data_IF_448704499465
#
_entry.id   IF_448704499465
#
_cell.length_a   1.000
_cell.length_b   1.000
_cell.length_c   1.000
_cell.angle_alpha   90.00
_cell.angle_beta   90.00
_cell.angle_gamma   90.00
#
_symmetry.space_group_name_H-M   'P 1'
#
loop_
_entity.id
_entity.type
_entity.pdbx_description
1 polymer ?
#
# COMPACT_ATOMS: atom_id res chain seq x y z
N UNK A 1 45.58 8.20 0.33
CA UNK A 1 43.84 8.56 0.87
C UNK A 1 42.71 7.29 0.48
N UNK A 2 42.39 6.66 1.33
CA UNK A 2 40.80 6.74 1.15
C UNK A 2 39.44 7.14 0.87
N UNK A 3 39.67 7.90 -0.14
CA UNK A 3 38.40 8.52 -0.37
C UNK A 3 37.46 7.54 0.77
N UNK A 4 36.69 8.02 1.65
CA UNK A 4 35.39 7.30 1.81
C UNK A 4 34.11 7.21 1.26
N UNK A 5 34.04 6.32 0.59
CA UNK A 5 32.67 6.58 -0.51
C UNK A 5 31.39 7.23 0.60
N UNK A 6 30.59 7.82 0.37
CA UNK A 6 29.93 8.73 0.81
C UNK A 6 28.57 7.58 0.52
N UNK A 7 27.39 6.91 1.59
CA UNK A 7 26.83 6.08 1.38
C UNK A 7 25.68 6.69 0.70
N UNK A 8 24.81 6.06 -0.59
CA UNK A 8 23.84 6.51 -1.45
C UNK A 8 23.09 6.69 -0.20
N UNK A 9 22.23 8.24 -0.97
CA UNK A 9 21.25 8.49 -0.31
C UNK A 9 19.71 8.25 -1.36
N UNK A 10 18.73 7.75 -0.75
CA UNK A 10 17.39 6.89 -1.41
C UNK A 10 16.29 8.06 -0.84
N UNK A 11 15.89 8.83 -1.36
CA UNK A 11 14.44 9.37 -0.84
C UNK A 11 13.47 8.33 -1.13
N UNK A 12 12.53 8.07 -0.23
CA UNK A 12 11.66 7.41 -0.57
C UNK A 12 10.03 8.20 -0.12
N UNK A 13 9.22 9.25 -0.96
CA UNK A 13 8.22 9.63 -1.17
C UNK A 13 6.92 9.16 -1.32
N UNK A 14 6.02 8.78 0.12
CA UNK A 14 4.74 8.46 0.18
C UNK A 14 4.19 9.09 0.32
N UNK A 15 2.83 8.74 1.32
CA UNK A 15 1.80 9.41 2.11
C UNK A 15 0.70 8.28 3.09
N UNK A 16 -0.22 9.26 3.63
CA UNK A 16 -0.73 8.15 4.75
C UNK A 16 -1.74 8.16 4.51
N UNK A 17 -2.42 8.38 3.19
CA UNK A 17 -3.78 8.47 2.12
C UNK A 17 -3.71 6.64 2.61
N UNK A 18 -4.65 6.13 2.96
CA UNK A 18 -5.34 4.86 3.04
C UNK A 18 -4.37 4.02 3.69
N UNK A 19 -3.43 4.16 4.15
CA UNK A 19 -2.18 3.39 4.33
C UNK A 19 -1.21 2.53 4.07
N UNK A 20 -1.95 1.80 2.69
CA UNK A 20 -1.15 1.02 1.55
C UNK A 20 0.76 1.58 0.99
N UNK A 21 0.16 3.06 0.42
CA UNK A 21 1.65 3.63 0.13
C UNK A 21 2.76 3.49 1.48
N UNK A 22 2.33 3.90 2.57
CA UNK A 22 3.24 3.60 3.65
C UNK A 22 4.00 2.41 4.20
N UNK A 23 2.98 1.37 3.77
CA UNK A 23 3.41 0.01 3.65
C UNK A 23 4.51 -0.26 2.82
N UNK A 24 4.07 -0.07 1.66
CA UNK A 24 4.97 0.00 0.75
C UNK A 24 6.27 0.11 0.59
N UNK A 25 6.51 1.72 1.37
CA UNK A 25 7.38 2.62 1.35
C UNK A 25 8.43 1.66 2.18
N UNK A 26 7.62 1.43 3.46
CA UNK A 26 8.63 0.72 4.56
C UNK A 26 8.79 -0.71 3.98
N UNK A 27 8.27 -1.58 3.40
CA UNK A 27 8.99 -2.57 3.04
C UNK A 27 9.84 -2.95 1.76
N UNK A 28 10.05 -1.72 0.93
CA UNK A 28 10.93 -1.22 0.10
C UNK A 28 12.21 -0.88 1.21
N UNK A 29 12.17 0.03 1.65
CA UNK A 29 12.74 0.66 2.49
C UNK A 29 13.74 -0.74 3.60
N UNK A 30 12.87 -1.48 4.42
CA UNK A 30 13.38 -2.79 5.16
C UNK A 30 14.33 -3.45 3.98
N UNK A 31 14.01 -3.77 2.86
CA UNK A 31 14.12 -5.07 2.08
C UNK A 31 15.62 -3.99 1.39
N UNK A 32 15.96 -3.07 1.15
CA UNK A 32 17.04 -1.92 0.42
C UNK A 32 18.19 -2.24 1.22
N UNK A 33 17.40 -1.80 3.12
CA UNK A 33 18.57 -1.92 4.19
C UNK A 33 19.09 -3.42 4.36
N UNK A 34 18.25 -4.49 4.17
CA UNK A 34 18.69 -5.65 3.88
C UNK A 34 19.55 -5.99 2.82
N UNK A 35 19.43 -5.73 2.14
CA UNK A 35 20.59 -6.18 0.63
C UNK A 35 21.56 -5.65 0.68
N UNK A 36 21.41 -4.26 1.10
CA UNK A 36 23.05 -3.33 1.12
C UNK A 36 23.53 -3.13 2.39
N UNK A 37 23.52 -4.41 3.24
CA UNK A 37 24.33 -4.42 4.91
C UNK A 37 24.36 -3.20 5.82
N UNK A 38 23.38 -2.58 5.88
CA UNK A 38 22.63 -1.60 6.54
C UNK A 38 23.56 -0.42 6.94
N UNK A 39 25.28 -0.59 6.49
CA UNK A 39 25.91 0.59 6.98
C UNK A 39 26.54 1.57 5.84
N UNK A 40 26.10 1.29 5.08
CA UNK A 40 26.40 1.43 3.13
C UNK A 40 25.33 2.63 2.52
N UNK A 41 24.15 2.64 3.27
CA UNK A 41 23.04 2.95 2.80
C UNK A 41 22.25 4.32 3.47
N UNK A 42 22.10 5.71 2.78
CA UNK A 42 21.10 6.64 3.34
C UNK A 42 19.64 6.26 2.83
N UNK A 43 18.59 6.25 3.86
CA UNK A 43 16.91 6.17 3.27
C UNK A 43 16.37 6.97 4.30
N UNK A 44 16.00 8.13 3.45
CA UNK A 44 15.07 8.62 4.44
C UNK A 44 13.50 8.47 3.79
N UNK A 45 12.55 8.26 4.33
CA UNK A 45 10.78 8.22 4.19
C UNK A 45 10.60 9.61 4.48
N UNK A 46 9.74 10.11 3.18
CA UNK A 46 8.72 11.32 3.83
C UNK A 46 7.22 10.92 3.00
N UNK A 47 6.77 12.04 3.79
CA UNK A 47 5.01 11.88 3.66
C UNK A 47 4.81 13.28 2.86
N UNK A 48 4.85 13.01 1.59
CA UNK A 48 5.03 14.07 0.81
C UNK A 48 4.12 15.24 1.14
N UNK A 49 2.70 14.91 0.77
CA UNK A 49 1.74 15.63 1.16
C UNK A 49 1.26 16.66 2.32
N UNK A 50 1.32 15.54 3.35
CA UNK A 50 1.23 15.81 4.94
C UNK A 50 2.22 16.70 5.42
N UNK A 51 3.72 16.43 4.79
CA UNK A 51 5.05 17.34 5.72
C UNK A 51 4.98 18.47 4.22
N UNK A 52 4.46 18.17 2.96
CA UNK A 52 5.02 19.58 2.13
C UNK A 52 4.11 21.09 2.98
N UNK A 53 2.70 21.20 2.85
CA UNK A 53 2.01 22.30 3.63
C UNK A 53 0.79 21.80 3.98
N UNK A 54 0.24 22.56 4.83
CA UNK A 54 -0.97 22.17 6.03
C UNK A 54 -2.61 22.60 5.40
N UNK A 55 -2.05 22.94 3.97
CA UNK A 55 -3.25 22.57 3.00
C UNK A 55 -3.51 21.21 2.47
N UNK A 56 -2.60 21.02 1.92
CA UNK A 56 -2.31 19.46 1.51
C UNK A 56 -2.13 18.33 2.96
N UNK A 57 -1.85 18.32 3.59
CA UNK A 57 -2.31 17.90 5.07
C UNK A 57 -3.60 17.98 5.27
N UNK A 58 -4.58 18.86 5.73
CA UNK A 58 -5.66 19.22 5.33
C UNK A 58 -6.67 18.39 4.38
N UNK A 59 -6.15 18.07 3.03
CA UNK A 59 -6.84 17.76 2.29
C UNK A 59 -6.57 16.06 2.63
N UNK A 60 -5.23 15.66 2.84
CA UNK A 60 -5.49 14.18 2.96
C UNK A 60 -6.25 13.62 4.02
N UNK A 61 -6.40 14.68 4.91
CA UNK A 61 -6.96 14.06 6.31
C UNK A 61 -8.62 14.19 5.53
N UNK A 62 -8.86 15.20 4.85
CA UNK A 62 -10.47 14.87 4.78
C UNK A 62 -10.70 13.78 3.69
N UNK A 63 -9.55 13.08 2.90
CA UNK A 63 -9.84 11.86 2.28
C UNK A 63 -9.48 10.92 3.20
N UNK A 64 -8.89 10.62 4.57
CA UNK A 64 -8.90 9.72 5.42
C UNK A 64 -10.28 9.85 5.78
N UNK A 65 -11.05 11.05 6.32
CA UNK A 65 -11.98 10.88 7.06
C UNK A 65 -12.99 10.78 6.17
N UNK A 66 -13.28 10.88 5.11
CA UNK A 66 -14.74 10.44 3.85
C UNK A 66 -14.21 9.30 3.77
N UNK A 67 -12.95 8.00 3.65
CA UNK A 67 -12.53 7.06 3.76
C UNK A 67 -13.23 6.24 4.89
N UNK A 68 -13.64 6.68 6.02
CA UNK A 68 -13.73 6.19 7.62
C UNK A 68 -15.34 6.41 7.80
N UNK A 69 -15.98 7.33 7.26
CA UNK A 69 -17.37 7.82 7.36
C UNK A 69 -18.87 7.98 6.26
N UNK A 70 -17.91 7.95 5.06
CA UNK A 70 -18.59 8.49 4.01
C UNK A 70 -17.56 7.92 2.87
N UNK A 71 -17.70 6.53 3.28
CA UNK A 71 -17.24 5.79 1.33
C UNK A 71 -17.38 6.07 0.37
N UNK A 72 -18.73 5.83 0.25
CA UNK A 72 -19.70 6.43 -1.11
C UNK A 72 -19.25 8.03 -1.60
N UNK A 73 -18.99 8.48 -0.83
CA UNK A 73 -18.43 9.74 -1.39
C UNK A 73 -17.35 10.11 -2.19
N UNK A 74 -16.20 8.94 -2.05
CA UNK A 74 -14.97 8.97 -2.04
C UNK A 74 -14.94 9.00 -3.92
N UNK A 75 -15.51 7.97 -4.09
CA UNK A 75 -15.96 8.61 -6.24
C UNK A 75 -15.98 9.11 -6.40
N UNK A 76 -16.75 10.62 -5.89
CA UNK A 76 -17.07 12.10 -6.15
C UNK A 76 -15.75 12.72 -6.28
N UNK A 77 -15.21 12.59 -5.26
CA UNK A 77 -13.79 12.96 -5.23
C UNK A 77 -12.59 12.40 -5.77
N UNK A 78 -12.67 11.26 -5.90
CA UNK A 78 -12.02 10.34 -6.85
C UNK A 78 -11.94 11.41 -8.48
N UNK A 79 -13.50 11.51 -8.61
CA UNK A 79 -13.85 12.17 -9.74
C UNK A 79 -13.49 13.38 -9.99
N UNK A 80 -13.40 14.20 -9.19
CA UNK A 80 -13.01 15.86 -8.95
C UNK A 80 -11.77 15.73 -8.65
N UNK A 81 -10.82 15.08 -8.36
CA UNK A 81 -9.17 14.74 -8.56
C UNK A 81 -9.02 14.58 -9.77
N UNK A 82 -9.41 13.53 -10.88
CA UNK A 82 -9.24 13.27 -11.88
C UNK A 82 -9.25 14.33 -13.20
N UNK A 83 -10.38 15.11 -12.61
CA UNK A 83 -10.92 16.54 -13.58
C UNK A 83 -10.01 17.63 -13.47
N UNK A 84 -9.53 18.03 -12.02
CA UNK A 84 -8.98 19.09 -11.87
C UNK A 84 -7.55 18.70 -12.04
N UNK A 85 -6.90 17.68 -11.76
CA UNK A 85 -5.60 16.81 -11.84
C UNK A 85 -4.73 17.98 -11.21
N UNK A 86 -4.73 17.94 -9.73
CA UNK A 86 -4.16 18.93 -9.02
C UNK A 86 -2.02 18.61 -9.02
N UNK A 87 -1.81 17.45 -9.25
CA UNK A 87 -0.64 17.21 -9.90
C UNK A 87 0.02 18.20 -10.69
N UNK A 88 -0.72 18.75 -11.57
CA UNK A 88 -0.71 19.46 -12.44
C UNK A 88 -0.13 20.88 -12.38
N UNK A 89 -1.33 21.31 -11.56
CA UNK A 89 -1.62 22.75 -11.38
C UNK A 89 -0.25 24.13 -10.56
N UNK A 90 -0.23 24.47 -10.87
CA UNK A 90 0.84 25.72 -10.81
C UNK A 90 0.47 25.77 -9.03
N UNK A 91 -0.45 26.23 -8.33
CA UNK A 91 -1.19 26.72 -7.32
C UNK A 91 -0.51 25.38 -6.48
N UNK A 92 -0.78 23.85 -6.38
CA UNK A 92 -0.49 22.87 -5.70
C UNK A 92 1.20 22.48 -5.81
N UNK A 93 1.88 22.78 -6.82
CA UNK A 93 3.36 22.90 -6.77
C UNK A 93 4.26 24.42 -6.01
N UNK A 94 3.66 25.16 -6.04
CA UNK A 94 3.72 26.43 -5.41
C UNK A 94 3.58 25.91 -3.85
N UNK A 95 2.82 25.56 -3.08
CA UNK A 95 2.60 24.98 -1.73
C UNK A 95 3.74 24.14 -1.28
N UNK A 96 3.93 23.24 -1.90
CA UNK A 96 4.93 22.20 -1.85
C UNK A 96 6.26 22.60 -2.34
N UNK A 97 6.38 23.73 -2.76
CA UNK A 97 8.15 24.30 -3.27
C UNK A 97 8.76 24.51 -2.50
N UNK A 98 8.82 25.14 -1.48
CA UNK A 98 9.21 25.63 0.16
C UNK A 98 10.08 24.02 0.76
N UNK A 99 9.22 23.54 1.11
CA UNK A 99 9.42 22.19 1.36
C UNK A 99 10.30 21.26 0.79
N UNK A 100 10.31 21.24 -0.63
CA UNK A 100 10.78 20.45 -1.21
C UNK A 100 12.18 20.95 -1.45
N UNK A 101 11.99 22.32 -1.96
CA UNK A 101 13.69 22.91 -2.08
C UNK A 101 14.43 22.62 -0.78
N UNK A 102 13.73 23.02 0.43
CA UNK A 102 14.68 22.99 1.84
C UNK A 102 15.04 21.23 1.77
N UNK A 103 14.15 20.88 1.68
CA UNK A 103 14.64 19.02 1.41
C UNK A 103 15.80 18.29 1.02
N UNK A 104 15.84 19.50 -0.17
CA UNK A 104 17.26 19.14 -1.10
C UNK A 104 18.10 19.84 -1.00
N UNK A 105 18.38 21.12 -0.04
CA UNK A 105 18.98 21.63 0.18
C UNK A 105 20.01 21.02 1.35
N UNK A 106 19.18 20.51 2.16
CA UNK A 106 19.69 19.96 3.51
C UNK A 106 19.86 18.34 2.83
N UNK A 107 19.70 17.44 2.03
CA UNK A 107 19.28 16.14 2.15
C UNK A 107 19.10 16.39 0.70
N UNK A 108 20.32 16.01 -0.30
CA UNK A 108 20.02 16.09 -1.97
C UNK A 108 20.21 14.42 -1.83
N UNK A 109 19.19 14.07 -2.40
CA UNK A 109 19.13 12.18 -2.80
C UNK A 109 19.70 12.58 -3.81
N UNK A 110 20.37 10.80 -3.98
CA UNK A 110 20.83 10.15 -5.34
C UNK A 110 19.89 9.66 -6.47
N UNK A 111 18.76 9.14 -5.37
CA UNK A 111 17.94 8.49 -5.99
C UNK A 111 16.44 8.67 -5.06
N UNK A 112 15.25 8.86 -5.85
CA UNK A 112 14.35 8.98 -5.77
C UNK A 112 13.61 7.59 -5.97
N UNK A 113 12.23 7.30 -4.81
CA UNK A 113 11.62 6.05 -4.88
C UNK A 113 10.30 6.70 -4.87
N UNK A 114 8.99 7.01 -5.85
CA UNK A 114 8.06 7.40 -5.47
C UNK A 114 6.91 6.13 -5.19
N UNK A 115 5.96 6.41 -4.38
CA UNK A 115 4.92 4.96 -3.82
C UNK A 115 3.42 5.66 -3.81
N UNK A 116 3.64 7.07 -4.45
CA UNK A 116 2.20 7.83 -4.57
C UNK A 116 1.84 8.56 -5.99
N UNK A 117 0.59 8.67 -6.23
CA UNK A 117 0.35 9.67 -7.87
C UNK A 117 0.19 10.92 -7.53
N UNK A 118 0.65 11.52 -6.79
CA UNK A 118 0.42 12.65 -6.97
C UNK A 118 2.05 13.58 -6.40
N UNK A 119 2.25 12.85 -5.88
CA UNK A 119 3.64 13.61 -5.19
C UNK A 119 5.04 13.92 -6.27
N UNK A 120 5.14 12.94 -7.24
CA UNK A 120 5.88 12.69 -8.70
C UNK A 120 5.88 13.80 -8.98
N UNK A 121 4.84 14.43 -9.59
CA UNK A 121 4.84 15.43 -10.16
C UNK A 121 5.06 16.67 -10.18
N UNK A 122 5.29 17.20 -8.56
CA UNK A 122 5.87 18.09 -7.87
C UNK A 122 7.35 17.85 -7.96
N UNK A 123 8.07 17.11 -7.86
CA UNK A 123 9.17 16.30 -7.47
C UNK A 123 10.11 16.53 -9.11
N UNK A 124 9.36 15.60 -10.01
CA UNK A 124 9.60 15.89 -10.99
C UNK A 124 9.86 17.35 -12.15
N UNK A 125 8.76 18.26 -10.91
CA UNK A 125 8.91 20.02 -11.70
C UNK A 125 9.91 20.62 -11.03
N UNK A 126 10.24 20.14 -9.99
CA UNK A 126 11.35 20.62 -9.03
C UNK A 126 12.71 20.99 -9.72
N UNK A 127 13.01 19.17 -10.26
CA UNK A 127 14.60 18.79 -10.14
C UNK A 127 14.37 19.27 -11.76
N UNK A 128 13.36 19.73 -13.30
CA UNK A 128 13.42 20.11 -13.92
C UNK A 128 13.89 21.72 -14.08
N UNK A 129 13.30 22.11 -12.98
CA UNK A 129 13.29 24.01 -12.81
C UNK A 129 15.08 24.35 -12.07
N UNK A 130 15.39 22.87 -11.77
CA UNK A 130 16.80 23.13 -11.00
C UNK A 130 18.31 22.54 -11.83
N UNK A 131 17.76 22.00 -12.91
CA UNK A 131 18.48 21.07 -13.91
C UNK A 131 18.83 19.62 -13.46
N UNK A 132 18.73 19.26 -12.36
CA UNK A 132 18.62 18.00 -11.52
C UNK A 132 18.54 16.76 -12.27
N UNK A 133 16.80 16.87 -13.35
CA UNK A 133 16.38 15.57 -13.83
C UNK A 133 17.22 14.68 -14.26
N UNK A 134 18.02 15.08 -15.09
CA UNK A 134 19.38 14.39 -15.61
C UNK A 134 20.16 13.70 -14.40
N UNK A 135 20.25 13.72 -12.87
CA UNK A 135 21.23 13.43 -12.62
C UNK A 135 20.51 12.69 -11.35
N UNK A 136 19.26 12.98 -11.18
CA UNK A 136 18.48 11.93 -10.27
C UNK A 136 17.21 11.71 -10.28
N UNK A 137 17.79 10.31 -10.85
CA UNK A 137 16.59 8.97 -11.47
C UNK A 137 15.38 8.75 -10.63
N UNK A 138 14.05 9.17 -10.94
CA UNK A 138 12.86 8.47 -10.29
C UNK A 138 12.66 7.29 -10.66
N UNK A 139 12.49 6.01 -9.36
CA UNK A 139 11.49 5.18 -10.28
C UNK A 139 10.48 4.63 -9.30
N UNK A 140 9.02 5.18 -9.65
CA UNK A 140 7.83 5.04 -9.29
C UNK A 140 8.02 3.34 -9.25
N UNK A 141 6.91 3.25 -8.26
CA UNK A 141 6.78 1.83 -7.92
C UNK A 141 4.90 1.96 -7.39
N UNK A 142 4.28 1.53 -8.65
CA UNK A 142 2.78 1.52 -8.59
C UNK A 142 2.37 0.55 -7.24
N UNK A 143 1.34 1.34 -6.16
CA UNK A 143 0.98 0.36 -5.47
C UNK A 143 -0.29 -0.06 -5.86
N UNK A 144 -0.82 0.84 -7.11
CA UNK A 144 -2.42 0.43 -7.66
C UNK A 144 -2.11 -0.90 -8.70
N UNK A 145 -2.83 -2.14 -8.38
CA UNK A 145 -2.40 -3.29 -8.89
C UNK A 145 -3.01 -3.43 -9.92
N UNK A 146 -4.00 -3.01 -10.02
CA UNK A 146 -5.18 -3.50 -11.53
C UNK A 146 -5.75 -2.28 -12.29
N UNK A 147 -6.24 -2.20 -12.98
CA UNK A 147 -6.97 -1.28 -13.82
C UNK A 147 -8.08 -0.52 -13.30
N UNK A 148 -8.28 1.13 -13.40
CA UNK A 148 -8.75 1.66 -13.29
C UNK A 148 -8.28 2.83 -11.68
N UNK A 149 -7.34 2.52 -11.90
CA UNK A 149 -6.01 3.42 -11.28
C UNK A 149 -6.00 4.94 -11.75
N UNK A 150 -5.77 6.20 -10.99
CA UNK A 150 -5.50 7.41 -10.93
C UNK A 150 -4.33 8.12 -12.53
N UNK A 151 -4.36 8.43 -13.18
CA UNK A 151 -3.88 9.27 -14.40
C UNK A 151 -2.59 9.66 -13.52
N UNK A 152 -2.99 10.13 -12.55
CA UNK A 152 -1.37 10.72 -11.50
C UNK A 152 -0.35 10.09 -11.57
N UNK A 153 -0.74 8.47 -11.58
CA UNK A 153 0.69 7.43 -11.79
C UNK A 153 1.86 7.93 -12.79
N UNK A 154 0.88 8.37 -14.25
CA UNK A 154 1.77 8.66 -15.40
C UNK A 154 2.12 9.77 -15.40
N UNK A 155 3.61 10.06 -15.33
CA UNK A 155 4.22 10.78 -15.40
C UNK A 155 5.93 10.58 -16.49
N UNK A 156 5.87 10.92 -17.60
CA UNK A 156 6.80 10.30 -18.97
C UNK A 156 8.05 10.64 -18.30
N UNK A 157 8.61 11.77 -17.48
CA UNK A 157 10.27 11.43 -16.93
C UNK A 157 10.39 10.89 -15.89
N UNK A 158 9.57 10.20 -15.45
CA UNK A 158 9.92 9.05 -14.75
C UNK A 158 10.94 8.14 -15.33
N UNK A 159 11.75 7.65 -14.32
CA UNK A 159 13.30 7.03 -15.21
C UNK A 159 12.44 5.27 -15.12
N UNK A 160 11.73 4.93 -14.23
CA UNK A 160 11.68 3.14 -14.52
C UNK A 160 9.93 3.55 -13.64
N UNK A 161 9.20 2.39 -13.95
CA UNK A 161 7.92 2.09 -13.67
C UNK A 161 8.06 0.41 -12.96
N UNK A 162 7.32 0.55 -12.06
CA UNK A 162 7.22 -0.81 -11.38
C UNK A 162 6.32 -1.26 -10.91
N UNK A 163 5.79 -2.11 -11.80
CA UNK A 163 4.39 -2.64 -11.82
C UNK A 163 3.91 -3.59 -11.06
N UNK A 164 2.69 -3.95 -10.69
CA UNK A 164 2.36 -5.69 -10.18
C UNK A 164 1.87 -6.34 -11.13
N UNK A 165 1.44 -6.05 -12.10
CA UNK A 165 0.76 -7.02 -13.18
C UNK A 165 0.84 -6.65 -14.46
N UNK A 166 0.51 -7.46 -15.65
CA UNK A 166 -0.25 -6.92 -16.76
C UNK A 166 -1.25 -5.79 -16.74
N UNK A 167 -2.37 -6.01 -15.89
CA UNK A 167 -3.01 -4.93 -15.93
C UNK A 167 -2.64 -3.17 -16.07
N UNK A 168 -1.99 -3.13 -14.85
CA UNK A 168 -0.98 -2.25 -14.21
C UNK A 168 -0.24 -1.25 -15.06
N UNK A 169 0.57 -2.36 -16.05
CA UNK A 169 1.09 -2.54 -17.51
C UNK A 169 0.43 -1.45 -18.50
N UNK A 170 -0.53 -2.63 -19.10
CA UNK A 170 -1.31 -1.78 -20.07
C UNK A 170 -2.04 -0.65 -19.74
N UNK A 171 -2.33 -0.11 -18.35
CA UNK A 171 -2.69 0.94 -18.07
C UNK A 171 -1.62 2.27 -18.30
N UNK A 172 -0.85 1.96 -17.65
CA UNK A 172 0.27 2.95 -17.65
C UNK A 172 0.91 3.53 -19.24
N UNK A 173 0.43 2.04 -20.36
CA UNK A 173 0.87 2.37 -21.94
C UNK A 173 -0.59 3.28 -21.91
N UNK A 174 -1.44 3.23 -21.99
CA UNK A 174 -2.76 3.50 -22.27
C UNK A 174 -2.42 5.43 -21.62
N UNK A 175 -2.28 5.47 -20.79
CA UNK A 175 -1.25 6.62 -20.23
C UNK A 175 -0.72 7.49 -20.51
N UNK A 176 0.09 7.23 -21.95
CA UNK A 176 1.45 7.40 -22.66
C UNK A 176 2.59 7.37 -21.49
N UNK A 177 2.84 6.21 -21.11
CA UNK A 177 4.53 5.96 -20.61
C UNK A 177 4.41 4.83 -21.46
N UNK A 178 5.92 4.97 -21.99
CA UNK A 178 6.79 3.99 -22.99
C UNK A 178 6.70 2.88 -22.43
N UNK A 179 7.04 1.45 -23.26
CA UNK A 179 6.79 0.30 -22.92
C UNK A 179 7.83 0.23 -22.43
N UNK A 180 9.38 0.69 -22.32
CA UNK A 180 10.59 0.19 -21.89
C UNK A 180 11.16 0.66 -20.91
N UNK A 181 9.91 1.72 -20.57
CA UNK A 181 10.40 2.27 -18.85
C UNK A 181 8.64 1.62 -18.08
N UNK A 182 8.53 0.47 -18.34
CA UNK A 182 7.82 -0.15 -17.50
C UNK A 182 7.95 -1.75 -17.33
N UNK A 183 8.12 -2.24 -16.29
CA UNK A 183 8.57 -3.40 -15.79
C UNK A 183 7.40 -4.17 -14.78
N UNK A 184 6.99 -5.87 -14.81
CA UNK A 184 5.92 -5.94 -13.91
C UNK A 184 7.10 -6.70 -13.17
N UNK A 185 7.17 -6.66 -11.73
CA UNK A 185 8.07 -7.03 -10.92
C UNK A 185 6.80 -7.66 -9.93
N UNK A 186 5.81 -7.56 -9.63
CA UNK A 186 4.76 -7.18 -8.56
C UNK A 186 4.75 -6.53 -7.67
N UNK A 187 3.49 -6.82 -6.35
CA UNK A 187 3.70 -6.05 -5.16
C UNK A 187 4.38 -5.84 -4.25
N UNK A 188 5.23 -4.49 -4.11
CA UNK A 188 6.02 -4.38 -3.02
C UNK A 188 5.79 -5.21 -1.34
N UNK A 189 5.49 -6.22 -0.99
CA UNK A 189 4.82 -6.97 0.05
C UNK A 189 5.96 -7.29 1.05
N UNK A 190 6.21 -7.23 2.22
CA UNK A 190 7.23 -7.18 3.57
C UNK A 190 6.98 -8.45 3.67
N UNK A 191 8.60 -9.37 3.29
CA UNK A 191 9.11 -10.73 3.61
C UNK A 191 8.05 -10.96 4.83
N UNK A 192 7.76 -10.46 5.91
CA UNK A 192 6.89 -10.81 6.60
C UNK A 192 5.57 -11.43 6.46
N UNK A 193 4.87 -11.34 5.29
CA UNK A 193 3.67 -11.29 4.66
C UNK A 193 3.77 -12.79 3.93
N UNK A 194 3.90 -14.51 4.59
CA UNK A 194 4.19 -15.38 3.52
C UNK A 194 3.37 -16.38 4.27
N UNK A 195 3.30 -17.45 3.64
CA UNK A 195 2.87 -18.36 4.08
C UNK A 195 3.37 -19.27 5.43
N UNK A 196 2.67 -19.68 6.42
CA UNK A 196 3.29 -20.16 7.75
C UNK A 196 2.69 -21.76 7.23
N UNK A 197 3.28 -22.56 8.50
CA UNK A 197 2.75 -23.97 8.62
C UNK A 197 1.63 -23.68 9.57
N UNK A 198 1.21 -24.87 9.13
CA UNK A 198 -0.15 -25.15 10.73
C UNK A 198 0.65 -24.66 11.61
N UNK A 199 1.43 -25.40 11.98
CA UNK A 199 1.70 -25.39 13.46
C UNK A 199 2.48 -23.92 13.92
N UNK A 200 3.23 -23.19 12.91
CA UNK A 200 2.69 -21.61 13.29
C UNK A 200 2.40 -20.80 13.23
N UNK A 201 1.15 -21.52 12.59
CA UNK A 201 -0.64 -20.55 12.70
C UNK A 201 -1.10 -20.99 14.36
N UNK A 202 -0.98 -22.21 14.94
CA UNK A 202 -1.84 -22.83 16.07
C UNK A 202 -0.92 -21.95 16.86
N UNK A 203 0.60 -21.56 16.97
CA UNK A 203 1.23 -20.61 17.54
C UNK A 203 1.10 -19.39 17.92
N UNK A 204 0.89 -18.95 16.71
CA UNK A 204 0.39 -17.58 17.05
C UNK A 204 -1.28 -17.12 17.46
N UNK A 205 -2.02 -18.37 16.88
CA UNK A 205 -3.59 -18.19 17.41
C UNK A 205 -3.24 -18.29 19.09
N UNK A 206 -2.27 -19.44 19.56
CA UNK A 206 -2.12 -19.75 21.29
C UNK A 206 -1.96 -18.34 22.06
N UNK A 207 -0.77 -17.86 20.82
CA UNK A 207 -0.21 -16.31 21.42
C UNK A 207 -1.23 -15.07 21.80
N UNK A 208 -2.36 -15.17 20.81
CA UNK A 208 -3.64 -14.08 20.84
C UNK A 208 -4.66 -14.61 21.73
N UNK A 209 -4.18 -15.67 22.19
CA UNK A 209 -5.23 -16.32 23.46
C UNK A 209 -6.33 -16.96 22.45
N UNK A 210 -6.15 -17.53 21.51
CA UNK A 210 -7.79 -18.36 20.60
C UNK A 210 -7.16 -19.95 20.47
N UNK A 211 -8.29 -20.61 20.26
CA UNK A 211 -8.44 -21.94 20.45
C UNK A 211 -7.29 -22.11 18.98
N UNK A 212 -6.55 -23.17 18.99
CA UNK A 212 -5.01 -23.14 18.39
C UNK A 212 -5.55 -23.68 16.99
N UNK A 213 -6.99 -24.98 16.77
CA UNK A 213 -7.67 -25.70 16.11
C UNK A 213 -9.38 -25.42 15.58
N UNK A 214 -9.33 -24.33 15.69
CA UNK A 214 -10.60 -23.41 15.34
C UNK A 214 -10.18 -22.56 14.59
N UNK A 215 -11.59 -22.71 13.61
CA UNK A 215 -11.24 -21.89 12.26
C UNK A 215 -11.76 -20.42 12.19
N UNK A 216 -10.43 -19.63 12.10
CA UNK A 216 -10.46 -18.29 12.68
C UNK A 216 -10.55 -17.56 11.19
N UNK A 217 -11.62 -16.15 11.28
CA UNK A 217 -11.72 -14.95 10.83
C UNK A 217 -11.10 -14.03 11.06
N UNK A 218 -10.11 -13.44 10.20
CA UNK A 218 -9.97 -12.08 10.67
C UNK A 218 -10.53 -10.91 9.86
N UNK A 219 -11.26 -9.64 10.89
CA UNK A 219 -12.00 -9.19 9.86
C UNK A 219 -11.04 -7.75 10.12
N UNK A 220 -10.53 -6.90 8.91
CA UNK A 220 -9.57 -6.12 9.59
C UNK A 220 -10.63 -4.56 8.40
N UNK A 221 -10.55 -3.98 9.33
CA UNK A 221 -11.80 -2.44 9.59
C UNK A 221 -10.53 -1.26 8.57
N UNK A 222 -9.06 -2.50 8.64
CA UNK A 222 -8.37 -1.09 8.13
C UNK A 222 -7.18 -0.20 9.00
N UNK A 223 -6.33 0.00 8.93
CA UNK A 223 -5.72 1.27 9.53
C UNK A 223 -6.12 2.31 10.32
N UNK A 224 -7.14 2.95 9.41
CA UNK A 224 -7.80 4.30 9.95
C UNK A 224 -9.24 3.93 10.65
N UNK A 225 -9.76 2.32 10.56
CA UNK A 225 -10.86 1.56 10.75
C UNK A 225 -12.31 2.41 10.56
N UNK A 226 -12.66 1.65 9.83
CA UNK A 226 -14.19 1.68 9.28
C UNK A 226 -15.09 1.49 7.92
N UNK A 227 -15.48 2.13 7.10
CA UNK A 227 -16.03 2.13 6.13
C UNK A 227 -16.92 0.83 6.56
N UNK A 228 -17.62 -0.22 5.92
CA UNK A 228 -18.61 -1.04 6.06
C UNK A 228 -18.41 -2.04 6.89
N UNK A 229 -17.32 -1.79 7.07
CA UNK A 229 -16.89 -3.44 7.90
C UNK A 229 -17.16 -3.64 9.04
N UNK A 230 -17.39 -2.22 9.87
CA UNK A 230 -18.40 -2.38 10.85
C UNK A 230 -19.85 -3.12 11.28
N UNK A 231 -20.56 -3.00 9.78
CA UNK A 231 -21.67 -3.37 9.51
C UNK A 231 -21.98 -4.74 9.23
N UNK A 232 -20.62 -5.36 8.51
CA UNK A 232 -20.70 -6.79 8.41
C UNK A 232 -20.12 -7.14 9.39
N UNK A 233 -19.23 -6.84 10.66
CA UNK A 233 -18.77 -7.70 11.78
C UNK A 233 -20.04 -7.84 12.62
N UNK A 234 -21.02 -6.62 12.24
CA UNK A 234 -22.15 -6.70 13.07
C UNK A 234 -23.28 -8.27 12.44
N UNK A 235 -23.75 -8.23 11.41
CA UNK A 235 -24.06 -9.26 10.74
C UNK A 235 -23.77 -10.47 11.21
N UNK A 236 -21.92 -10.37 11.56
CA UNK A 236 -21.40 -11.73 11.26
C UNK A 236 -21.53 -12.35 12.81
N UNK A 237 -21.52 -11.52 14.01
CA UNK A 237 -21.67 -12.03 15.41
C UNK A 237 -22.97 -11.66 15.25
N UNK A 238 -24.13 -11.67 14.39
CA UNK A 238 -25.53 -12.60 14.72
C UNK A 238 -25.46 -14.20 14.67
N UNK A 239 -24.42 -14.36 13.49
CA UNK A 239 -24.56 -15.91 13.17
C UNK A 239 -24.05 -16.50 14.12
N UNK A 240 -24.80 -17.76 13.75
CA UNK A 240 -24.31 -19.20 14.57
C UNK A 240 -23.17 -19.81 13.76
N UNK A 241 -21.95 -19.57 13.90
CA UNK A 241 -21.21 -20.63 13.45
C UNK A 241 -19.77 -21.19 14.13
N UNK A 242 -19.57 -22.42 13.97
CA UNK A 242 -18.64 -22.77 14.47
C UNK A 242 -17.11 -22.28 14.07
N UNK A 243 -16.59 -21.16 14.36
CA UNK A 243 -15.55 -20.44 14.33
C UNK A 243 -14.70 -19.34 15.81
N UNK A 244 -14.12 -18.69 15.22
CA UNK A 244 -13.45 -17.94 15.88
C UNK A 244 -12.88 -16.62 14.88
N UNK A 245 -13.07 -15.55 15.98
CA UNK A 245 -13.17 -14.08 15.09
C UNK A 245 -11.71 -13.30 15.59
N UNK A 246 -10.38 -12.72 15.00
CA UNK A 246 -10.19 -11.57 15.20
C UNK A 246 -10.47 -10.07 14.24
N UNK A 247 -11.02 -9.20 15.44
CA UNK A 247 -11.53 -8.12 15.05
C UNK A 247 -10.23 -6.85 14.95
N UNK A 248 -9.95 -6.12 13.99
CA UNK A 248 -9.06 -5.07 14.24
C UNK A 248 -9.63 -4.02 13.53
N UNK A 249 -9.83 -2.79 14.31
CA UNK A 249 -10.60 -1.54 14.77
C UNK A 249 -9.55 -0.55 14.02
N UNK A 250 -8.05 -0.90 13.73
CA UNK A 250 -7.34 0.25 13.23
C UNK A 250 -7.11 1.16 14.98
N UNK A 251 -7.09 2.34 13.85
CA UNK A 251 -6.51 3.88 15.07
C UNK A 251 -7.72 4.26 15.10
N UNK A 252 -9.53 3.37 15.23
CA UNK A 252 -10.83 3.96 15.44
C UNK A 252 -11.08 3.72 17.13
N UNK A 253 -10.70 4.14 17.89
CA UNK A 253 -11.02 3.91 19.21
C UNK A 253 -12.39 3.80 19.69
N UNK A 254 -13.32 4.72 18.82
CA UNK A 254 -14.94 4.53 19.26
C UNK A 254 -15.30 2.85 18.46
N UNK A 255 -14.88 2.79 17.21
CA UNK A 255 -15.01 1.75 16.23
C UNK A 255 -14.75 0.19 17.69
N UNK A 256 -13.60 0.34 18.27
CA UNK A 256 -12.77 -0.41 19.19
C UNK A 256 -13.74 -0.91 20.06
N UNK A 257 -14.52 0.16 20.96
CA UNK A 257 -14.89 -0.22 21.92
C UNK A 257 -16.67 -0.36 21.32
N UNK A 258 -17.19 -0.30 20.38
CA UNK A 258 -18.12 -0.58 19.59
C UNK A 258 -18.14 -2.27 19.25
N UNK A 259 -16.90 -2.56 18.89
CA UNK A 259 -16.40 -4.17 18.48
C UNK A 259 -16.80 -4.70 19.56
N UNK A 260 -16.02 -4.38 20.51
CA UNK A 260 -15.92 -5.14 21.92
C UNK A 260 -17.55 -5.32 22.63
N UNK A 261 -18.47 -4.22 22.59
CA UNK A 261 -19.54 -4.55 22.69
C UNK A 261 -20.49 -5.59 21.84
N UNK A 262 -20.30 -5.46 20.46
CA UNK A 262 -20.73 -6.68 19.92
C UNK A 262 -20.11 -7.85 20.52
N UNK A 263 -18.73 -8.25 19.95
CA UNK A 263 -18.18 -8.98 20.58
C UNK A 263 -19.01 -9.89 21.91
N UNK A 264 -19.07 -8.99 23.02
CA UNK A 264 -20.13 -9.56 24.05
C UNK A 264 -21.38 -10.09 23.35
N UNK A 265 -22.21 -10.42 22.39
CA UNK A 265 -23.35 -10.97 21.80
C UNK A 265 -22.84 -11.76 21.21
N UNK A 266 -22.00 -12.09 20.87
CA UNK A 266 -21.34 -13.64 19.16
C UNK A 266 -21.50 -14.48 20.18
N UNK A 267 -21.95 -15.93 19.32
CA UNK A 267 -22.02 -17.14 19.74
C UNK A 267 -20.43 -18.06 19.76
N UNK A 268 -19.55 -17.41 19.51
CA UNK A 268 -18.29 -17.48 19.05
C UNK A 268 -17.52 -16.71 19.53
N UNK A 269 -16.43 -16.99 20.20
CA UNK A 269 -14.77 -16.41 20.40
C UNK A 269 -14.71 -15.11 19.27
N UNK A 270 -14.47 -13.73 19.98
CA UNK A 270 -14.21 -12.63 19.56
C UNK A 270 -13.09 -11.98 19.93
N UNK A 271 -11.39 -11.64 19.32
CA UNK A 271 -10.85 -10.91 19.79
C UNK A 271 -10.55 -9.41 19.16
N UNK A 272 -11.15 -8.71 19.94
CA UNK A 272 -10.79 -7.54 19.37
C UNK A 272 -9.62 -6.56 19.74
N UNK A 273 -9.15 -6.34 18.59
CA UNK A 273 -8.02 -5.79 18.90
C UNK A 273 -7.68 -3.73 17.82
N UNK A 274 -7.17 -3.54 18.53
CA UNK A 274 -7.01 -1.31 18.01
C UNK A 274 -6.27 -1.61 17.51
N UNK A 275 -5.42 -0.75 16.94
CA UNK A 275 -4.00 -0.52 16.10
C UNK A 275 -3.03 -1.70 16.77
N UNK A 276 -2.01 -2.33 15.81
CA UNK A 276 -1.44 -3.53 15.47
C UNK A 276 0.09 -3.04 14.57
N UNK A 277 1.36 -3.52 14.76
CA UNK A 277 1.80 -3.30 13.83
C UNK A 277 2.42 -4.75 13.27
N UNK A 278 1.85 -5.72 13.69
CA UNK A 278 1.98 -6.99 13.48
C UNK A 278 0.66 -7.67 12.95
N UNK A 279 0.50 -7.06 11.50
CA UNK A 279 -0.79 -6.94 10.78
C UNK A 279 -0.35 -8.49 10.10
N UNK A 280 0.52 -9.01 9.83
CA UNK A 280 1.10 -10.41 9.24
C UNK A 280 0.71 -11.12 10.52
N UNK A 281 1.11 -10.75 11.23
CA UNK A 281 0.61 -12.65 12.56
C UNK A 281 -0.53 -12.49 12.37
N UNK A 282 -1.53 -11.36 12.60
CA UNK A 282 -3.09 -11.71 12.43
C UNK A 282 -3.73 -11.96 11.07
N UNK A 283 -2.77 -12.01 9.90
CA UNK A 283 -3.18 -12.82 8.85
C UNK A 283 -2.55 -14.11 8.89
N UNK A 284 -1.18 -14.25 9.39
CA UNK A 284 -0.93 -15.96 9.72
C UNK A 284 -1.69 -16.89 10.61
N UNK A 285 -2.40 -15.65 11.44
CA UNK A 285 -3.41 -16.42 12.88
C UNK A 285 -4.82 -17.24 11.69
N UNK A 286 -5.12 -16.31 10.85
CA UNK A 286 -6.47 -16.66 10.32
C UNK A 286 -6.43 -17.72 9.41
N UNK A 287 -7.38 -18.28 8.76
CA UNK A 287 -8.29 -19.15 8.02
C UNK A 287 -8.69 -18.73 6.48
N UNK A 288 -9.70 -17.23 7.14
CA UNK A 288 -10.22 -16.58 6.21
C UNK A 288 -10.29 -14.77 6.47
N UNK A 289 -10.10 -13.78 5.74
CA UNK A 289 -10.32 -12.49 5.68
C UNK A 289 -11.15 -11.94 5.14
N UNK A 290 -11.51 -10.81 6.02
CA UNK A 290 -13.20 -10.09 5.73
C UNK A 290 -12.23 -8.81 5.83
N UNK A 291 -12.20 -7.91 4.41
CA UNK A 291 -11.83 -6.77 4.73
C UNK A 291 -12.32 -5.64 3.49
N UNK A 292 -11.79 -4.52 3.07
CA UNK A 292 -12.18 -3.76 1.89
C UNK A 292 -11.04 -4.02 0.86
N UNK A 293 -10.91 -4.06 -0.35
CA UNK A 293 -9.97 -4.06 -1.42
C UNK A 293 -9.18 -2.83 -2.14
N UNK A 294 -8.34 -3.00 -0.58
CA UNK A 294 -7.33 -2.14 -0.75
C UNK A 294 -5.86 -2.80 -1.15
N UNK A 295 -5.63 -2.30 -2.60
CA UNK A 295 -4.32 -2.90 -2.94
C UNK A 295 -3.46 -3.46 -2.57
N UNK A 296 -2.60 -2.64 -1.46
CA UNK A 296 -1.36 -3.62 -0.66
C UNK A 296 -1.90 -4.71 0.22
N UNK A 297 -3.14 -4.66 0.85
CA UNK A 297 -3.94 -5.39 1.80
C UNK A 297 -3.92 -6.53 1.37
N UNK A 298 -4.85 -6.70 0.14
CA UNK A 298 -5.30 -8.06 -0.67
C UNK A 298 -4.26 -8.14 -1.08
N UNK A 299 -2.96 -8.20 -1.68
CA UNK A 299 -1.93 -8.94 -1.70
C UNK A 299 -0.99 -9.59 -0.47
N UNK A 300 -1.22 -8.73 0.45
CA UNK A 300 -0.55 -8.93 2.01
C UNK A 300 -0.94 -10.00 2.15
N UNK A 301 -2.52 -10.13 2.08
CA UNK A 301 -3.10 -11.25 2.45
C UNK A 301 -3.00 -12.84 1.28
N UNK A 302 -2.43 -12.24 0.36
CA UNK A 302 -2.19 -13.35 -1.00
C UNK A 302 -1.67 -14.09 -0.22
N UNK A 303 -0.32 -13.13 -0.12
CA UNK A 303 1.31 -13.59 0.25
C UNK A 303 0.98 -14.23 1.52
N UNK A 304 0.00 -14.17 2.53
CA UNK A 304 0.00 -15.29 3.87
C UNK A 304 -1.31 -16.28 3.38
N UNK A 305 -1.38 -17.09 1.75
CA UNK A 305 -2.60 -18.02 1.42
C UNK A 305 -3.90 -17.73 2.20
N UNK A 306 -4.19 -16.15 1.84
CA UNK A 306 -5.31 -16.25 2.56
C UNK A 306 -6.36 -15.99 2.18
N UNK A 307 -7.32 -16.48 2.05
CA UNK A 307 -8.24 -16.41 1.46
C UNK A 307 -9.50 -14.79 1.35
N UNK A 308 -9.99 -14.08 0.71
CA UNK A 308 -10.74 -13.45 0.69
C UNK A 308 -12.22 -12.92 1.15
N UNK A 309 -12.72 -12.45 1.36
CA UNK A 309 -14.18 -12.20 1.43
C UNK A 309 -13.92 -10.63 1.68
N UNK A 310 -14.37 -10.18 0.37
CA UNK A 310 -14.48 -8.30 0.12
C UNK A 310 -15.50 -7.81 -0.53
N UNK A 311 -15.19 -6.66 0.80
CA UNK A 311 -16.52 -5.77 0.76
C UNK A 311 -16.68 -4.89 -0.38
N UNK A 312 -18.06 -5.54 -1.12
CA UNK A 312 -18.44 -4.76 -1.99
C UNK A 312 -20.26 -4.85 -2.01
N UNK A 313 -20.58 -4.60 -0.54
CA UNK A 313 -21.59 -3.96 0.19
C UNK A 313 -22.06 -2.10 -0.67
N UNK A 314 -20.96 -2.00 -0.78
CA UNK A 314 -21.14 -0.37 -1.79
C UNK A 314 -20.32 -0.35 -3.13
N UNK A 315 -20.48 -0.42 -4.48
CA UNK A 315 -19.39 -0.13 -5.33
C UNK A 315 -17.71 -0.03 -5.54
N UNK A 316 -16.98 -0.64 -5.46
CA UNK A 316 -15.63 -0.40 -5.03
C UNK A 316 -15.22 1.12 -5.78
N UNK A 317 -14.34 1.74 -5.34
CA UNK A 317 -14.00 2.80 -5.88
C UNK A 317 -13.03 2.35 -7.27
N UNK A 318 -13.06 3.27 -8.67
CA UNK A 318 -12.36 2.65 -9.88
C UNK A 318 -11.06 2.14 -9.56
N UNK A 319 -10.20 1.90 -8.94
CA UNK A 319 -8.88 2.02 -8.56
C UNK A 319 -8.54 0.55 -7.79
N UNK A 320 -10.21 -0.11 -7.05
CA UNK A 320 -10.04 -1.17 -6.27
C UNK A 320 -10.90 -2.03 -7.26
N UNK A 321 -12.15 -1.61 -8.29
CA UNK A 321 -12.40 -2.22 -8.94
C UNK A 321 -12.13 -3.51 -10.17
N UNK A 322 -10.87 -3.52 -10.48
CA UNK A 322 -9.87 -4.50 -10.73
C UNK A 322 -8.87 -5.05 -10.11
N UNK A 323 -9.62 -4.89 -8.94
CA UNK A 323 -8.51 -6.00 -7.71
C UNK A 323 -10.25 -6.63 -7.40
N UNK A 324 -10.76 -6.72 -6.87
CA UNK A 324 -12.38 -6.83 -6.93
C UNK A 324 -12.53 -7.86 -8.37
N UNK A 325 -12.41 -7.38 -9.58
CA UNK A 325 -12.57 -8.69 -10.61
C UNK A 325 -11.46 -9.72 -10.48
N UNK A 326 -10.19 -9.70 -10.27
CA UNK A 326 -8.98 -10.30 -10.36
C UNK A 326 -9.14 -11.37 -9.48
N UNK A 327 -9.36 -10.59 -7.95
CA UNK A 327 -9.73 -11.82 -6.87
C UNK A 327 -10.89 -12.80 -7.13
N UNK A 328 -11.58 -11.77 -7.64
CA UNK A 328 -13.04 -13.19 -7.67
C UNK A 328 -13.25 -14.09 -8.93
N UNK A 329 -12.63 -13.67 -9.92
CA UNK A 329 -12.79 -14.38 -11.50
C UNK A 329 -11.54 -15.64 -11.23
N UNK A 330 -10.29 -15.28 -10.65
CA UNK A 330 -9.10 -16.30 -10.32
C UNK A 330 -9.29 -16.88 -9.19
N UNK A 331 -10.72 -16.94 -8.19
CA UNK A 331 -11.18 -18.05 -7.17
C UNK A 331 -10.48 -17.90 -6.09
N UNK A 332 -9.40 -16.41 -5.56
CA UNK A 332 -8.95 -16.66 -4.27
C UNK A 332 -9.86 -15.62 -3.69
N UNK A 333 -11.11 -15.31 -3.98
CA UNK A 333 -11.81 -14.51 -3.45
C UNK A 333 -13.76 -14.00 -3.65
N UNK A 334 -14.10 -13.78 -2.56
CA UNK A 334 -15.85 -13.83 -2.28
C UNK A 334 -15.82 -12.05 -2.61
N UNK A 335 -16.70 -11.73 -3.95
CA UNK A 335 -17.33 -10.24 -3.10
C UNK A 335 -18.66 -10.46 -2.26
N UNK A 336 -18.46 -9.61 -1.42
CA UNK A 336 -19.55 -9.18 -0.57
C UNK A 336 -20.63 -8.08 -0.73
N UNK A 337 -21.70 -8.51 -1.86
CA UNK A 337 -22.76 -7.51 -2.27
C UNK A 337 -23.57 -7.11 -0.76
N UNK A 338 -23.68 -8.06 0.05
CA UNK A 338 -24.93 -7.69 1.23
C UNK A 338 -24.10 -7.97 2.04
N UNK A 339 -24.31 -7.49 3.42
CA UNK A 339 -23.73 -7.36 4.67
C UNK A 339 -24.43 -8.61 5.22
N UNK A 340 -25.81 -8.80 5.32
CA UNK A 340 -26.29 -10.42 5.89
C UNK A 340 -25.59 -11.54 4.82
N UNK A 341 -25.30 -11.63 3.71
CA UNK A 341 -24.78 -12.64 3.23
C UNK A 341 -23.33 -13.44 3.40
N UNK A 342 -23.13 -12.79 4.39
CA UNK A 342 -21.05 -13.18 5.43
C UNK A 342 -21.77 -14.38 5.66
N UNK A 343 -22.99 -14.36 6.95
CA UNK A 343 -23.12 -15.95 7.62
C UNK A 343 -23.29 -16.85 6.60
N UNK A 344 -24.03 -17.22 5.53
CA UNK A 344 -24.45 -18.14 4.21
C UNK A 344 -23.17 -18.31 4.25
N UNK A 345 -22.31 -17.02 3.95
CA UNK A 345 -21.10 -17.59 2.78
C UNK A 345 -19.93 -18.12 3.75
N UNK A 346 -19.79 -17.62 5.10
CA UNK A 346 -18.78 -18.47 5.78
C UNK A 346 -19.44 -20.08 5.72
N UNK A 347 -20.93 -20.22 5.94
CA UNK A 347 -20.90 -21.55 6.61
C UNK A 347 -21.21 -22.79 5.31
N UNK A 348 -21.04 -21.96 4.16
CA UNK A 348 -20.67 -22.95 2.61
C UNK A 348 -19.12 -23.15 2.70
N UNK A 349 -18.60 -22.22 3.45
CA UNK A 349 -16.46 -22.42 3.36
C UNK A 349 -16.34 -23.44 4.40
N UNK A 350 -17.21 -23.84 5.53
CA UNK A 350 -16.87 -24.85 6.31
C UNK A 350 -17.25 -25.91 6.18
N UNK A 351 -18.53 -26.30 5.48
CA UNK A 351 -19.25 -27.33 4.85
C UNK A 351 -18.88 -28.03 3.81
N UNK A 352 -18.30 -27.07 3.08
CA UNK A 352 -17.52 -27.16 1.50
C UNK A 352 -15.98 -27.27 1.60
N UNK A 353 -15.23 -28.07 2.10
CA UNK A 353 -13.62 -28.36 2.63
C UNK A 353 -12.89 -27.95 1.11
N UNK A 354 -13.41 -28.47 0.29
CA UNK A 354 -13.02 -28.94 -0.90
C UNK A 354 -13.38 -27.22 -1.91
N UNK A 355 -13.93 -26.33 -1.84
CA UNK A 355 -14.38 -24.60 -1.89
C UNK A 355 -13.33 -24.16 -1.32
N UNK A 356 -13.33 -24.42 0.19
CA UNK A 356 -12.16 -23.55 0.83
C UNK A 356 -10.74 -24.05 0.38
N UNK A 357 -10.17 -24.90 -0.16
CA UNK A 357 -8.96 -25.28 -0.72
C UNK A 357 -8.82 -24.65 -1.73
N UNK A 358 -9.38 -24.62 -2.89
CA UNK A 358 -9.33 -24.42 -4.09
C UNK A 358 -9.22 -22.80 -3.57
N UNK A 359 -10.08 -22.30 -3.29
CA UNK A 359 -9.98 -20.86 -2.85
C UNK A 359 -8.48 -20.12 -2.41
N UNK A 360 -8.14 -21.23 -1.34
CA UNK A 360 -6.47 -20.66 -0.90
C UNK A 360 -5.34 -21.28 -2.05
N UNK A 361 -5.69 -22.12 -2.59
CA UNK A 361 -4.90 -22.65 -3.90
C UNK A 361 -4.56 -21.44 -4.77
N UNK A 362 -5.87 -20.90 -5.12
CA UNK A 362 -5.92 -20.00 -6.18
C UNK A 362 -5.22 -18.66 -5.65
N UNK A 363 -5.44 -18.53 -4.16
CA UNK A 363 -4.37 -16.97 -4.05
C UNK A 363 -2.75 -17.22 -4.34
N UNK A 364 -2.11 -18.09 -3.85
CA UNK A 364 -1.24 -18.52 -4.98
C UNK A 364 -0.17 -18.10 -6.23
N UNK A 365 -1.44 -18.12 -7.10
CA UNK A 365 -1.63 -18.03 -8.17
C UNK A 365 -1.82 -16.66 -8.77
N UNK A 366 -1.78 -15.68 -7.92
CA UNK A 366 -2.35 -14.88 -8.11
C UNK A 366 -0.43 -13.57 -7.65
N UNK A 367 0.14 -14.25 -6.87
CA UNK A 367 1.64 -13.98 -6.65
C UNK A 367 2.58 -13.78 -7.76
N UNK A 368 3.42 -12.68 -7.74
CA UNK A 368 4.77 -12.99 -8.37
C UNK A 368 5.32 -13.26 -6.86
N UNK A 369 6.77 -13.99 -6.90
CA UNK A 369 7.31 -14.35 -5.98
C UNK A 369 8.42 -13.72 -5.91
N UNK A 370 8.75 -13.36 -4.38
CA UNK A 370 9.87 -12.72 -4.54
C UNK A 370 9.84 -11.02 -5.22
N UNK A 371 8.31 -10.13 -4.86
CA UNK A 371 8.22 -9.25 -5.39
C UNK A 371 8.82 -8.32 -5.30
N UNK A 372 9.43 -8.07 -4.30
CA UNK A 372 10.29 -7.12 -3.39
C UNK A 372 11.44 -7.19 -3.22
N UNK A 373 11.83 -8.01 -3.75
CA UNK A 373 13.68 -8.60 -3.85
C UNK A 373 13.69 -8.03 -5.46
N UNK A 374 12.91 -8.54 -6.54
CA UNK A 374 12.90 -8.20 -7.52
C UNK A 374 12.68 -6.48 -7.59
N UNK A 375 12.08 -6.09 -7.06
CA UNK A 375 11.61 -3.92 -6.98
C UNK A 375 13.25 -3.51 -6.10
N UNK A 376 13.88 -4.36 -5.40
CA UNK A 376 14.68 -3.95 -5.01
C UNK A 376 16.21 -3.88 -5.72
N UNK A 377 16.11 -5.17 -6.75
CA UNK A 377 17.08 -5.62 -7.66
C UNK A 377 16.78 -4.68 -8.57
N UNK A 378 15.97 -4.21 -9.24
CA UNK A 378 15.51 -3.16 -10.54
C UNK A 378 16.26 -1.74 -9.64
N UNK A 379 15.68 -1.13 -8.62
CA UNK A 379 16.05 -0.19 -8.17
C UNK A 379 17.88 -0.35 -7.81
N UNK A 380 18.60 -1.02 -7.78
CA UNK A 380 20.32 -0.96 -7.71
C UNK A 380 20.67 -0.92 -8.63
N UNK A 381 20.22 -1.15 -9.97
CA UNK A 381 20.82 -0.91 -11.08
C UNK A 381 21.13 0.31 -11.54
N UNK A 382 20.04 1.34 -10.70
CA UNK A 382 20.30 2.84 -11.03
C UNK A 382 21.30 3.27 -9.98
N UNK A 383 21.55 2.89 -8.92
CA UNK A 383 22.38 2.99 -8.11
C UNK A 383 24.07 2.41 -8.72
N UNK A 384 24.61 1.52 -9.46
CA UNK A 384 25.45 0.90 -9.92
C UNK A 384 25.82 1.35 -10.66
N UNK A 385 24.96 1.80 -11.72
CA UNK A 385 25.07 2.71 -13.56
C UNK A 385 25.14 3.67 -13.34
N UNK A 386 24.79 4.29 -12.26
CA UNK A 386 24.98 6.02 -12.88
C UNK A 386 26.61 6.51 -12.37
N UNK A 387 26.84 6.99 -13.11
CA UNK A 387 28.78 7.23 -13.39
C UNK A 387 29.26 7.58 -12.04
N UNK A 388 29.71 7.10 -11.41
CA UNK A 388 30.50 7.54 -10.28
C UNK A 388 29.82 8.67 -9.80
N UNK A 389 29.39 9.08 -8.65
CA UNK A 389 29.27 9.87 -7.67
C UNK A 389 30.36 10.87 -6.80
N UNK A 390 31.30 10.45 -8.00
CA UNK A 390 32.66 11.51 -7.54
C UNK A 390 32.65 12.93 -8.21
N UNK A 391 32.28 13.64 -7.72
CA UNK A 391 32.58 15.38 -7.61
C UNK A 391 31.32 16.28 -7.34
N UNK A 392 30.16 15.93 -7.21
CA UNK A 392 29.23 16.66 -7.07
C UNK A 392 28.19 17.71 -6.01
N UNK A 393 28.86 17.29 -4.44
CA UNK A 393 27.82 17.86 -3.26
C UNK A 393 28.59 19.33 -3.05
N UNK A 394 30.14 19.73 -3.74
CA UNK A 394 30.14 20.87 -3.95
C UNK A 394 30.49 22.02 -4.92
N UNK A 395 29.69 21.35 -6.32
CA UNK A 395 29.00 22.21 -7.35
C UNK A 395 27.31 22.26 -7.39
N UNK A 396 26.67 21.18 -6.37
CA UNK A 396 25.18 21.15 -7.03
C UNK A 396 24.32 22.29 -5.16
N UNK A 397 25.41 22.44 -4.70
CA UNK A 397 25.20 23.30 -3.58
C UNK A 397 25.54 24.80 -3.96
N UNK A 398 26.23 24.98 -4.36
CA UNK A 398 26.95 26.46 -4.24
C UNK A 398 26.56 27.35 -5.85
N UNK A 399 26.12 26.37 -6.90
CA UNK A 399 26.07 26.90 -7.98
C UNK A 399 24.90 27.36 -8.86
N UNK A 400 24.43 25.98 -8.80
CA UNK A 400 22.90 25.72 -9.66
C UNK A 400 21.91 26.61 -8.21
N UNK A 401 21.87 26.58 -7.21
CA UNK A 401 21.36 27.58 -6.20
C UNK A 401 21.47 29.21 -6.42
N UNK A 402 22.92 29.45 -6.74
CA UNK A 402 22.83 31.14 -6.30
C UNK A 402 22.52 31.91 -7.97
N UNK A 403 22.56 31.36 -8.73
CA UNK A 403 22.38 31.52 -10.38
C UNK A 403 20.68 32.12 -10.72
N UNK A 404 19.86 32.01 -9.90
CA UNK A 404 18.47 32.27 -10.34
C UNK A 404 17.95 33.28 -8.98
N UNK A 405 18.98 34.07 -8.20
CA UNK A 405 18.41 34.97 -7.56
C UNK A 405 18.44 35.94 -7.30
N UNK A 406 19.80 35.87 -8.43
CA UNK A 406 19.78 37.88 -8.53
C UNK A 406 19.05 38.03 -10.01
#
# INVERSE_FOLDING_TARGET
MNEEIKAPKILIVSSDTGGGHRSAAKAIADALQAFWNSKSLAIRIIRGLEEAHKITEKLARLYNWLLRNKQHWVKYLYWAVNKIRPETRDFFYRLCFSYIKNLFDKWCPHLIINVHPLTQHFIVRFLKEFNLLSKIPIVTVVTDPCYGFWKGWACEEVSLYLVANEDAYKQLVEYGIKPEKIKIVGMPIHPKFREVTEQEAKEVRKAFGLDPNKFTVFVNAGWIGGGNIPRIFRELVRGELNIQAIFLAGKNEELKQEAEKLAKQAKFPVKVIGYSDEIEKLMQAADLMISKLGGLTTFEALACHLPIIADATTPPMPQESGTAKLISQKGAGILLKKASDIVPIIKSLLEDSRKYTMMKLATEKLLIQNSTQKIVEEITKFLTETPKIKQSEDQLTSKAFNAKIS
#
